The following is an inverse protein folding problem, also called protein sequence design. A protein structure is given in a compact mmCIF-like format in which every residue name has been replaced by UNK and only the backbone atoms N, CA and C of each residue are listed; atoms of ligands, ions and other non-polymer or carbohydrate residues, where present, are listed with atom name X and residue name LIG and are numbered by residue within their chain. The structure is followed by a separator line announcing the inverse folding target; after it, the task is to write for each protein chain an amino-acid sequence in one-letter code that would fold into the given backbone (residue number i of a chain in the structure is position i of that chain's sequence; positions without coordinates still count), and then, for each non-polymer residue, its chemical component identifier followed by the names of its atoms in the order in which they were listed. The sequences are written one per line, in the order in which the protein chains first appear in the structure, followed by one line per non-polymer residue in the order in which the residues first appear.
data_IF_236680491520
#
_entry.id   IF_236680491520
#
_cell.length_a   1.000
_cell.length_b   1.000
_cell.length_c   1.000
_cell.angle_alpha   90.00
_cell.angle_beta   90.00
_cell.angle_gamma   90.00
#
_symmetry.space_group_name_H-M   'P 1'
#
loop_
_entity.id
_entity.type
_entity.pdbx_description
1 polymer ?
#
# COMPACT_ATOMS: atom_id res chain seq x y z
N UNK A 1 -8.13 -2.34 -18.75
CA UNK A 1 -8.24 -2.57 -17.76
C UNK A 1 -10.13 -1.75 -17.40
N UNK A 2 -10.63 -2.51 -16.13
CA UNK A 2 -11.48 -2.21 -15.60
C UNK A 2 -11.74 -0.92 -14.88
N UNK A 3 -13.28 -0.33 -14.35
CA UNK A 3 -13.49 0.25 -13.53
C UNK A 3 -13.23 -0.51 -12.45
N UNK A 4 -13.70 -1.69 -11.70
CA UNK A 4 -13.29 -2.13 -10.58
C UNK A 4 -12.00 -2.59 -10.62
N UNK A 5 -11.32 -2.48 -11.45
CA UNK A 5 -10.10 -2.88 -11.17
C UNK A 5 -9.49 -1.13 -10.84
N UNK A 6 -9.75 -0.07 -11.39
CA UNK A 6 -9.15 1.12 -10.96
C UNK A 6 -9.78 1.72 -9.44
N UNK A 7 -11.15 1.06 -9.07
CA UNK A 7 -11.81 1.39 -7.80
C UNK A 7 -10.84 0.57 -6.52
N UNK A 8 -10.48 -0.71 -7.00
CA UNK A 8 -9.47 -1.59 -6.21
C UNK A 8 -8.13 -0.64 -6.00
N UNK A 9 -7.50 -0.84 -6.86
CA UNK A 9 -6.50 -0.24 -6.86
C UNK A 9 -6.11 1.40 -5.83
N UNK A 10 -7.51 2.33 -5.85
CA UNK A 10 -7.58 2.51 -4.90
C UNK A 10 -7.73 2.77 -3.75
N UNK A 11 -7.65 1.87 -3.30
CA UNK A 11 -7.89 1.19 -1.69
C UNK A 11 -6.33 1.39 -1.04
N UNK A 12 -6.35 2.06 -0.23
CA UNK A 12 -4.96 2.18 0.73
C UNK A 12 -4.70 0.46 1.20
N UNK A 13 -5.85 0.25 1.26
CA UNK A 13 -5.44 -1.15 2.08
C UNK A 13 -5.94 -1.82 1.04
N UNK A 14 -5.29 -3.07 0.39
CA UNK A 14 -5.72 -3.81 -0.63
C UNK A 14 -5.76 -5.33 -0.59
N UNK A 15 -6.63 -5.88 -0.34
CA UNK A 15 -6.74 -7.63 -0.02
C UNK A 15 -7.88 -7.97 -0.47
N UNK A 16 -7.97 -9.15 -0.90
CA UNK A 16 -8.97 -10.03 -1.38
C UNK A 16 -8.77 -11.93 -0.77
N UNK A 17 -9.85 -12.27 -0.60
CA UNK A 17 -10.06 -13.53 -0.26
C UNK A 17 -9.19 -14.67 -1.21
N UNK A 18 -9.22 -15.57 -0.71
CA UNK A 18 -8.53 -16.43 -1.31
C UNK A 18 -9.03 -17.32 -2.58
N UNK A 19 -9.87 -17.50 -2.66
CA UNK A 19 -10.78 -17.58 -3.58
C UNK A 19 -11.00 -16.94 -4.87
N UNK A 20 -11.02 -15.80 -4.66
CA UNK A 20 -11.11 -14.60 -4.94
C UNK A 20 -10.12 -14.27 -6.40
N UNK A 21 -10.62 -13.82 -7.47
CA UNK A 21 -9.48 -13.87 -8.85
C UNK A 21 -9.57 -12.29 -9.16
N UNK A 22 -8.27 -11.94 -9.41
CA UNK A 22 -7.70 -10.60 -10.14
C UNK A 22 -7.27 -10.52 -11.76
N UNK A 23 -8.25 -10.23 -12.70
CA UNK A 23 -8.19 -10.44 -14.36
C UNK A 23 -8.07 -8.95 -14.58
N UNK A 24 -7.11 -8.76 -15.15
CA UNK A 24 -6.56 -7.68 -16.45
C UNK A 24 -7.16 -7.76 -17.88
N UNK A 25 -7.43 -6.72 -18.52
CA UNK A 25 -7.40 -6.27 -19.87
C UNK A 25 -6.81 -5.11 -20.73
N UNK A 26 -6.79 -4.80 -21.56
CA UNK A 26 -6.13 -3.32 -22.19
C UNK A 26 -7.66 -2.72 -21.76
N UNK A 27 -7.71 -1.70 -21.52
CA UNK A 27 -8.90 -0.41 -21.73
C UNK A 27 -9.42 -0.50 -23.23
N UNK A 28 -10.22 -0.02 -23.55
CA UNK A 28 -10.83 -0.19 -24.70
C UNK A 28 -12.35 0.51 -25.13
N UNK A 29 -12.16 1.71 -26.16
CA UNK A 29 -13.96 1.89 -26.32
C UNK A 29 -14.65 1.59 -26.72
N UNK A 30 -15.96 1.00 -26.82
CA UNK A 30 -16.91 0.05 -27.59
C UNK A 30 -16.95 1.49 -28.60
N UNK A 31 -16.84 0.30 -29.81
CA UNK A 31 -16.57 1.50 -31.59
C UNK A 31 -15.49 2.37 -31.36
N UNK A 32 -14.53 1.88 -31.71
CA UNK A 32 -13.16 3.36 -31.56
C UNK A 32 -13.72 3.79 -32.77
N UNK A 33 -13.19 4.99 -33.09
CA UNK A 33 -13.17 6.10 -34.09
C UNK A 33 -12.19 7.18 -34.29
N UNK A 34 -11.41 7.47 -34.67
CA UNK A 34 -10.13 7.61 -35.20
C UNK A 34 -9.86 8.61 -33.48
N UNK A 35 -10.79 9.38 -33.44
CA UNK A 35 -10.57 10.43 -32.50
C UNK A 35 -10.07 9.83 -31.24
N UNK A 36 -10.62 8.79 -30.77
CA UNK A 36 -10.46 8.30 -29.72
C UNK A 36 -8.85 7.55 -29.83
N UNK A 37 -8.11 7.92 -30.18
CA UNK A 37 -6.89 7.39 -30.23
C UNK A 37 -6.32 8.56 -29.30
N UNK A 38 -6.14 9.55 -29.67
CA UNK A 38 -5.87 11.02 -28.92
C UNK A 38 -6.10 10.91 -27.50
N UNK A 39 -7.59 10.60 -27.39
CA UNK A 39 -8.11 10.27 -26.01
C UNK A 39 -7.72 8.83 -25.68
N UNK A 40 -7.26 7.75 -26.04
CA UNK A 40 -6.67 6.76 -25.29
C UNK A 40 -5.58 7.32 -24.54
N UNK A 41 -4.38 7.87 -25.55
CA UNK A 41 -3.26 8.11 -25.12
C UNK A 41 -3.76 9.12 -23.22
N UNK A 42 -4.26 9.98 -23.67
CA UNK A 42 -4.42 10.91 -22.13
C UNK A 42 -5.13 10.15 -21.38
N UNK A 43 -5.77 9.34 -21.64
CA UNK A 43 -6.34 8.22 -20.41
C UNK A 43 -5.40 7.49 -19.88
N UNK A 44 -4.35 7.05 -20.99
CA UNK A 44 -3.68 6.04 -20.51
C UNK A 44 -2.44 6.63 -19.73
N UNK A 45 -2.15 7.64 -19.93
CA UNK A 45 -1.43 8.70 -18.83
C UNK A 45 -1.54 8.86 -17.83
N UNK A 46 -3.17 9.37 -17.54
CA UNK A 46 -3.96 9.41 -16.24
C UNK A 46 -3.72 8.07 -15.20
N UNK A 47 -4.27 7.19 -16.09
CA UNK A 47 -4.11 6.09 -15.20
C UNK A 47 -2.55 5.02 -14.93
N UNK A 48 -1.90 5.53 -15.41
CA UNK A 48 -0.30 5.47 -15.65
C UNK A 48 0.09 5.89 -13.94
N UNK A 49 -0.24 7.89 -13.99
CA UNK A 49 -0.12 8.50 -13.15
C UNK A 49 -1.04 8.03 -11.61
N UNK A 50 -1.84 7.82 -11.82
CA UNK A 50 -2.97 6.68 -11.23
C UNK A 50 -2.35 5.82 -10.68
N UNK A 51 -2.14 4.90 -11.16
CA UNK A 51 -0.94 4.10 -10.71
C UNK A 51 0.10 3.80 -9.77
N UNK A 52 0.99 5.16 -10.20
CA UNK A 52 2.12 5.23 -9.90
C UNK A 52 1.97 6.10 -8.29
N UNK A 53 0.83 7.01 -8.38
CA UNK A 53 0.45 7.66 -7.32
C UNK A 53 0.27 6.41 -5.61
N UNK A 54 -0.75 5.28 -6.40
CA UNK A 54 -0.83 4.28 -5.50
C UNK A 54 0.38 3.48 -4.87
N UNK A 55 1.31 3.48 -5.31
CA UNK A 55 2.93 2.70 -5.48
C UNK A 55 2.47 1.35 -5.92
N UNK A 56 1.79 1.15 -7.23
CA UNK A 56 2.02 0.02 -7.55
C UNK A 56 3.09 0.17 -9.06
N UNK A 57 3.97 -1.15 -9.08
CA UNK A 57 5.11 -1.18 -9.89
C UNK A 57 4.51 -0.29 -11.43
N UNK A 58 4.84 0.26 -12.52
CA UNK A 58 4.81 0.31 -13.56
C UNK A 58 4.37 -1.03 -14.35
N UNK A 59 5.09 -2.23 -13.77
CA UNK A 59 4.85 -3.77 -14.86
C UNK A 59 3.59 -4.19 -15.14
N UNK A 60 2.58 -3.56 -13.67
CA UNK A 60 1.52 -3.81 -13.91
C UNK A 60 0.74 -3.30 -14.84
N UNK A 61 0.70 -1.98 -14.98
CA UNK A 61 0.22 -1.63 -16.29
C UNK A 61 0.73 -1.98 -17.53
N UNK A 62 2.26 -2.78 -17.90
CA UNK A 62 2.59 -3.54 -19.40
C UNK A 62 1.65 -4.65 -19.38
N UNK A 63 1.41 -5.75 -18.14
CA UNK A 63 0.70 -7.33 -17.78
C UNK A 63 -1.07 -6.27 -18.65
N UNK A 64 -1.27 -5.16 -18.18
CA UNK A 64 -2.53 -4.83 -18.39
C UNK A 64 -2.92 -4.57 -19.90
N UNK A 65 -1.93 -3.58 -20.66
CA UNK A 65 -1.88 -2.88 -22.32
C UNK A 65 -1.68 -4.41 -22.98
N UNK A 66 -1.03 -5.29 -22.45
CA UNK A 66 -0.24 -6.04 -23.51
C UNK A 66 -1.44 -7.09 -23.75
N UNK A 67 -2.18 -7.54 -22.66
CA UNK A 67 -3.89 -7.96 -22.37
C UNK A 67 -4.82 -7.53 -23.30
N UNK A 68 -5.22 -8.73 -24.80
CA UNK A 68 -6.32 -8.00 -25.75
C UNK A 68 -7.89 -7.37 -24.35
N UNK A 69 -8.25 -6.53 -25.31
CA UNK A 69 -9.37 -6.36 -24.37
C UNK A 69 -10.84 -7.12 -24.84
N UNK A 70 -10.90 -8.24 -25.12
CA UNK A 70 -11.44 -8.83 -25.73
C UNK A 70 -11.08 -10.44 -24.29
N UNK A 71 -9.84 -10.36 -24.06
CA UNK A 71 -9.50 -11.15 -23.37
C UNK A 71 -9.39 -10.95 -21.92
N UNK A 72 -8.89 -11.78 -20.75
CA UNK A 72 -8.71 -11.51 -19.50
C UNK A 72 -7.46 -12.70 -19.06
N UNK A 73 -6.46 -11.73 -18.59
CA UNK A 73 -5.28 -12.17 -17.76
C UNK A 73 -5.74 -11.96 -16.62
N UNK A 74 -5.64 -13.62 -15.69
CA UNK A 74 -5.88 -13.49 -14.55
C UNK A 74 -3.85 -13.33 -13.82
N UNK A 75 -4.06 -12.95 -13.05
CA UNK A 75 -2.58 -12.39 -12.42
C UNK A 75 -2.53 -13.29 -10.89
N UNK A 76 -1.94 -14.33 -10.66
CA UNK A 76 -1.35 -14.99 -9.32
C UNK A 76 -1.49 -13.96 -7.88
N UNK A 77 -1.42 -14.41 -7.37
CA UNK A 77 -1.56 -13.78 -5.53
C UNK A 77 0.03 -13.07 -5.41
N UNK A 78 1.12 -13.93 -5.97
CA UNK A 78 2.28 -13.60 -5.40
C UNK A 78 2.95 -12.53 -6.41
N UNK A 79 2.85 -12.49 -7.51
CA UNK A 79 2.99 -11.78 -8.54
C UNK A 79 1.91 -10.08 -8.62
N UNK A 80 0.74 -10.14 -7.54
CA UNK A 80 -0.12 -8.94 -7.30
C UNK A 80 0.79 -8.49 -6.04
N UNK A 81 1.23 -9.33 -5.16
CA UNK A 81 1.70 -8.65 -4.18
C UNK A 81 3.51 -8.32 -4.31
N UNK A 82 4.46 -8.82 -5.42
CA UNK A 82 5.52 -8.14 -6.10
C UNK A 82 5.12 -6.64 -6.69
N UNK A 83 3.79 -7.04 -7.35
CA UNK A 83 3.45 -5.53 -8.35
C UNK A 83 3.12 -4.39 -7.29
N UNK A 84 3.00 -4.72 -5.83
CA UNK A 84 2.27 -3.57 -4.97
C UNK A 84 0.78 -3.34 -4.98
N UNK A 85 0.29 -4.29 -5.80
CA UNK A 85 -1.14 -4.37 -6.30
C UNK A 85 -2.06 -5.11 -4.96
N UNK A 86 -1.63 -5.71 -4.57
CA UNK A 86 -2.29 -6.33 -3.18
C UNK A 86 -1.11 -5.65 -1.95
N UNK A 87 -1.54 -4.93 -0.59
CA UNK A 87 -0.81 -5.09 0.02
C UNK A 87 -1.28 -5.52 1.55
N UNK A 88 -2.21 -6.95 1.20
CA UNK A 88 -2.02 -8.01 2.32
C UNK A 88 -2.88 -7.35 3.45
N UNK A 89 -3.22 -6.33 3.76
CA UNK A 89 -4.23 -5.48 4.25
C UNK A 89 -2.79 -4.29 5.83
N UNK A 90 -2.53 -4.35 4.97
CA UNK A 90 -1.24 -3.87 5.75
C UNK A 90 -0.32 -2.90 4.56
N UNK A 91 -0.02 -1.66 5.12
CA UNK A 91 0.73 -0.92 4.52
C UNK A 91 2.38 -0.83 4.86
N UNK A 92 3.21 -0.72 4.00
CA UNK A 92 4.40 -0.38 4.39
C UNK A 92 5.08 0.21 5.44
N UNK A 93 6.31 0.47 6.04
CA UNK A 93 6.07 1.54 7.56
C UNK A 93 6.91 2.94 7.04
N UNK A 94 6.32 3.65 6.83
CA UNK A 94 6.97 4.88 7.02
C UNK A 94 7.74 5.65 8.00
N UNK A 95 9.04 6.10 7.65
CA UNK A 95 9.68 6.18 8.87
C UNK A 95 10.34 7.46 8.82
N UNK A 96 10.31 8.46 9.77
CA UNK A 96 10.47 10.07 9.47
C UNK A 96 11.22 10.19 10.99
N UNK A 97 11.97 11.57 10.89
CA UNK A 97 12.46 12.00 12.27
C UNK A 97 11.44 13.27 12.19
N UNK A 98 11.33 13.33 13.63
CA UNK A 98 10.10 14.43 14.15
C UNK A 98 11.00 15.33 14.90
N UNK A 99 11.06 16.98 14.95
CA UNK A 99 11.67 17.64 16.00
C UNK A 99 10.20 18.81 16.10
N UNK A 100 9.37 18.40 17.51
CA UNK A 100 8.52 18.93 18.04
C UNK A 100 8.74 19.58 19.39
N UNK A 101 8.56 20.34 19.77
CA UNK A 101 8.44 21.62 20.95
C UNK A 101 10.30 20.82 21.59
N UNK A 102 11.09 20.98 20.84
CA UNK A 102 12.59 20.85 21.18
C UNK A 102 12.70 19.26 21.64
N UNK A 103 11.90 18.56 21.36
CA UNK A 103 12.23 17.10 21.34
C UNK A 103 12.31 16.45 19.89
N UNK A 104 13.48 15.85 19.75
CA UNK A 104 13.57 15.24 18.67
C UNK A 104 13.14 13.68 18.71
N UNK A 105 12.46 12.73 17.73
CA UNK A 105 12.38 11.60 18.24
C UNK A 105 12.55 11.05 16.04
N UNK A 106 12.31 9.51 16.33
CA UNK A 106 12.25 9.29 15.07
C UNK A 106 10.74 8.08 15.11
N UNK A 107 10.05 8.32 14.29
CA UNK A 107 8.61 7.57 14.19
C UNK A 107 8.61 7.31 13.01
N UNK A 108 7.89 5.46 13.09
CA UNK A 108 7.63 4.66 11.99
C UNK A 108 5.89 4.86 12.39
N UNK A 109 5.24 4.43 11.03
CA UNK A 109 3.91 4.36 11.04
C UNK A 109 3.29 4.01 9.88
N UNK A 110 2.12 3.09 9.99
CA UNK A 110 1.51 2.06 8.91
C UNK A 110 0.51 1.94 9.49
N UNK A 111 -0.35 1.93 8.42
CA UNK A 111 -1.79 1.12 8.39
C UNK A 111 -2.19 0.10 8.38
N UNK A 112 -2.99 -0.57 9.26
CA UNK A 112 -3.41 -1.72 8.73
C UNK A 112 -4.98 -2.40 9.05
N UNK A 113 -5.50 -3.29 8.88
CA UNK A 113 -6.77 -3.73 8.96
C UNK A 113 -7.21 -3.22 10.86
N UNK A 114 -6.08 -3.35 11.31
CA UNK A 114 -6.79 -3.29 12.85
C UNK A 114 -6.38 -1.40 13.64
N UNK A 115 -6.31 -1.04 12.31
CA UNK A 115 -6.32 0.73 12.77
C UNK A 115 -4.48 1.05 11.76
N UNK A 116 -4.49 2.39 12.68
CA UNK A 116 -3.31 3.24 12.68
C UNK A 116 -1.99 2.68 13.95
N UNK A 117 -0.94 2.23 13.48
CA UNK A 117 0.51 1.91 14.14
C UNK A 117 1.50 2.52 14.17
N UNK A 118 1.74 3.43 15.18
CA UNK A 118 2.81 4.13 15.60
C UNK A 118 3.70 3.89 16.48
N UNK A 119 4.87 3.69 16.43
CA UNK A 119 6.13 3.92 16.82
C UNK A 119 7.12 4.87 16.88
N UNK A 120 7.46 5.36 18.32
CA UNK A 120 8.22 6.20 18.52
C UNK A 120 9.32 6.32 19.39
N UNK A 121 10.91 6.29 19.05
CA UNK A 121 12.21 6.57 20.03
C UNK A 121 12.23 7.82 19.63
N UNK A 122 12.32 8.41 20.93
CA UNK A 122 12.84 9.76 21.84
C UNK A 122 14.04 9.34 22.62
N UNK A 123 14.51 10.52 22.66
CA UNK A 123 15.60 10.79 23.19
C UNK A 123 15.17 11.97 24.03
N UNK A 124 15.23 12.29 25.21
CA UNK A 124 15.23 13.25 26.04
C UNK A 124 16.54 13.09 26.96
N UNK A 125 16.98 14.10 27.16
CA UNK A 125 18.33 15.38 27.60
C UNK A 125 17.89 14.69 29.48
N UNK A 126 18.48 13.77 30.05
CA UNK A 126 17.95 14.10 31.51
C UNK A 126 17.74 11.98 31.42
N UNK A 127 16.79 12.17 30.77
CA UNK A 127 15.98 11.22 30.90
C UNK A 127 16.24 9.59 30.21
N UNK A 128 17.31 10.24 28.92
CA UNK A 128 17.99 9.06 27.84
C UNK A 128 16.43 8.54 26.95
N UNK A 129 16.56 7.17 26.63
CA UNK A 129 15.89 6.42 25.12
C UNK A 129 14.40 6.65 26.05
N UNK A 130 13.49 6.62 24.86
CA UNK A 130 12.25 6.16 25.63
C UNK A 130 11.46 5.58 24.76
N UNK A 131 10.87 4.13 24.84
CA UNK A 131 9.99 3.89 23.03
C UNK A 131 8.37 4.36 23.74
N UNK A 132 7.87 4.24 22.92
CA UNK A 132 6.22 4.70 22.71
C UNK A 132 6.07 3.80 21.73
N UNK A 133 4.59 3.28 21.83
CA UNK A 133 3.91 2.17 20.74
C UNK A 133 2.26 3.05 20.96
N UNK A 134 1.68 3.49 20.10
CA UNK A 134 0.45 3.96 19.99
C UNK A 134 -0.02 3.16 18.82
N UNK A 135 -1.28 2.14 19.26
CA UNK A 135 -2.08 1.68 18.27
C UNK A 135 -3.50 2.31 18.61
N UNK A 136 -3.95 3.51 17.45
CA UNK A 136 -5.41 3.69 16.99
C UNK A 136 -6.46 2.53 16.64
N UNK A 137 -6.91 1.70 17.53
CA UNK A 137 -7.95 0.35 16.97
C UNK A 137 -8.59 0.60 16.25
N UNK A 138 -9.48 2.09 16.03
CA UNK A 138 -10.07 2.14 15.13
C UNK A 138 -11.88 0.84 15.63
N UNK A 139 -12.25 0.89 16.89
CA UNK A 139 -12.54 0.08 17.28
C UNK A 139 -12.94 -1.66 16.93
N UNK A 140 -11.43 -1.68 17.24
CA UNK A 140 -11.21 -3.90 17.36
C UNK A 140 -10.13 -3.56 18.06
N UNK A 141 -10.38 -3.42 19.41
CA UNK A 141 -9.80 -3.41 21.03
C UNK A 141 -9.46 -4.80 21.07
N UNK A 142 -10.49 -5.68 21.00
CA UNK A 142 -9.91 -6.68 21.27
C UNK A 142 -9.27 -7.89 20.43
N UNK A 143 -9.40 -7.33 19.13
CA UNK A 143 -9.00 -8.13 17.81
C UNK A 143 -7.24 -7.51 18.17
N UNK A 144 -6.81 -6.91 18.73
CA UNK A 144 -5.17 -6.36 19.01
C UNK A 144 -4.65 -7.19 20.11
N UNK A 145 -5.38 -7.72 20.89
CA UNK A 145 -4.82 -8.50 22.24
C UNK A 145 -4.03 -9.53 21.60
N UNK A 146 -4.92 -10.22 20.98
CA UNK A 146 -4.25 -11.21 20.13
C UNK A 146 -2.99 -11.29 19.18
N UNK A 147 -2.18 -9.79 19.00
CA UNK A 147 -1.31 -10.14 18.38
C UNK A 147 -0.04 -10.20 19.01
N UNK A 148 0.61 -11.10 18.19
CA UNK A 148 2.34 -11.34 18.65
C UNK A 148 3.19 -10.58 19.07
N UNK A 149 3.69 -10.97 20.35
CA UNK A 149 4.66 -9.75 21.19
C UNK A 149 5.36 -9.37 20.16
N UNK A 150 5.68 -8.22 20.23
CA UNK A 150 6.75 -7.47 19.41
C UNK A 150 8.00 -7.48 20.58
N UNK A 151 9.16 -7.70 20.62
CA UNK A 151 10.29 -7.50 21.63
C UNK A 151 11.16 -6.51 20.10
N UNK A 152 11.29 -5.65 21.32
CA UNK A 152 12.63 -4.51 20.70
C UNK A 152 13.78 -5.05 21.39
N UNK A 153 15.16 -5.22 20.73
CA UNK A 153 16.49 -4.86 21.56
C UNK A 153 17.02 -3.92 20.52
N UNK A 154 17.93 -3.14 21.76
CA UNK A 154 18.70 -2.29 21.41
C UNK A 154 19.96 -2.88 21.66
N UNK A 155 20.48 -3.30 19.99
CA UNK A 155 22.24 -3.68 20.27
C UNK A 155 22.92 -2.29 20.69
N UNK A 156 23.66 -2.67 22.08
CA UNK A 156 25.08 -1.88 22.08
C UNK A 156 25.46 -1.76 23.55
N UNK A 157 24.92 -2.79 24.23
CA UNK A 157 25.35 -2.31 25.51
C UNK A 157 26.23 -3.67 25.89
N UNK A 158 27.65 -3.30 25.01
CA UNK A 158 28.89 -3.97 25.46
C UNK A 158 29.31 -3.60 26.72
N UNK A 159 29.65 -4.12 27.70
CA UNK A 159 30.46 -3.69 28.85
C UNK A 159 31.71 -3.48 28.82
#
# INVERSE_FOLDING_TARGET
MSAATLMYLGGRLRYFDADAQFGVHQFSFKNPKPEHVGQSQILSAKIAGYVADMGISPAFLEISSSTSSSDIKLIDKDTLVRLNVVTGGITDVDWTVQARSGVLYVRGERDSLHGQHKAMLVYAKGDGFLFHAVIEAQGRQTELTEFPLVELFLDGWDN
#
